data_IF_174240293997
#
_entry.id   IF_174240293997
#
_cell.length_a   1.000
_cell.length_b   1.000
_cell.length_c   1.000
_cell.angle_alpha   90.00
_cell.angle_beta   90.00
_cell.angle_gamma   90.00
#
_symmetry.space_group_name_H-M   'P 1'
#
loop_
_entity.id
_entity.type
_entity.pdbx_description
1 polymer ?
#
# COMPACT_ATOMS: atom_id res chain seq x y z
N UNK A 1 -5.09 -18.93 18.57
CA UNK A 1 -3.87 -18.43 18.27
C UNK A 1 -3.55 -17.41 17.01
N UNK A 2 -5.07 -16.76 16.65
CA UNK A 2 -5.04 -16.44 15.07
C UNK A 2 -5.17 -14.86 15.58
N UNK A 3 -5.59 -14.27 16.32
CA UNK A 3 -6.18 -12.39 16.22
C UNK A 3 -4.63 -11.51 16.29
N UNK A 4 -3.56 -12.11 16.58
CA UNK A 4 -2.33 -11.17 16.74
C UNK A 4 -1.80 -11.28 15.10
N UNK A 5 -2.47 -11.71 13.89
CA UNK A 5 -2.50 -11.51 12.70
C UNK A 5 -3.27 -10.82 11.95
N UNK A 6 -4.22 -10.37 12.56
CA UNK A 6 -5.48 -9.91 11.94
C UNK A 6 -5.23 -8.12 12.13
N UNK A 7 -5.39 -7.39 11.50
CA UNK A 7 -5.54 -5.64 11.41
C UNK A 7 -7.13 -5.94 11.17
N UNK A 8 -7.92 -5.27 12.44
CA UNK A 8 -9.09 -4.85 12.28
C UNK A 8 -9.49 -3.14 12.55
N UNK A 9 -10.12 -2.47 11.58
CA UNK A 9 -10.10 -0.90 11.71
C UNK A 9 -11.70 -0.93 11.52
N UNK A 10 -12.66 -1.04 12.62
CA UNK A 10 -14.09 -0.95 12.40
C UNK A 10 -15.10 0.01 11.77
N UNK A 11 -14.29 1.64 12.25
CA UNK A 11 -14.42 2.62 11.52
C UNK A 11 -14.61 2.85 10.32
N UNK A 12 -13.84 2.22 9.44
CA UNK A 12 -13.28 2.15 7.67
C UNK A 12 -13.91 0.41 7.31
N UNK A 13 -14.51 -0.01 8.15
CA UNK A 13 -15.11 -1.78 7.56
C UNK A 13 -13.91 -2.18 7.00
N UNK A 14 -12.38 -1.98 7.77
CA UNK A 14 -11.50 -3.13 6.81
C UNK A 14 -11.11 -4.03 7.94
N UNK A 15 -10.40 -4.86 7.22
CA UNK A 15 -9.52 -5.67 7.70
C UNK A 15 -8.38 -6.72 7.02
N UNK A 16 -7.48 -6.84 7.55
CA UNK A 16 -6.39 -7.71 6.72
C UNK A 16 -5.63 -8.34 7.46
N UNK A 17 -4.93 -9.87 6.92
CA UNK A 17 -3.99 -10.68 7.71
C UNK A 17 -3.34 -10.47 6.97
N UNK A 18 -1.80 -10.37 8.13
CA UNK A 18 -0.47 -10.72 7.56
C UNK A 18 -0.38 -12.10 7.36
N UNK A 19 0.93 -12.75 7.26
CA UNK A 19 1.41 -13.73 7.51
C UNK A 19 2.18 -14.03 8.59
N UNK A 20 2.72 -15.35 9.39
CA UNK A 20 2.91 -15.30 10.51
C UNK A 20 4.49 -14.69 11.02
N UNK A 21 5.22 -14.96 9.96
CA UNK A 21 6.63 -14.25 10.18
C UNK A 21 6.66 -12.91 9.91
N UNK A 22 5.62 -11.93 9.17
CA UNK A 22 5.81 -10.48 9.28
C UNK A 22 5.16 -10.08 10.04
N UNK A 23 5.60 -8.47 10.32
CA UNK A 23 5.51 -7.81 11.63
C UNK A 23 5.08 -6.96 11.12
N UNK A 24 3.53 -6.49 12.10
CA UNK A 24 2.95 -5.27 11.82
C UNK A 24 3.76 -4.07 12.66
N UNK A 25 4.05 -2.72 12.51
CA UNK A 25 4.71 -2.08 12.52
C UNK A 25 3.37 -0.91 13.45
N UNK A 26 4.08 -0.19 14.24
CA UNK A 26 2.76 1.00 14.85
C UNK A 26 2.92 2.42 14.05
N UNK A 27 1.78 2.59 13.32
CA UNK A 27 1.28 3.88 12.34
C UNK A 27 2.13 4.85 12.27
N UNK A 28 2.34 5.01 13.85
CA UNK A 28 3.18 6.57 14.47
C UNK A 28 4.88 6.53 14.02
N UNK A 29 5.83 5.18 13.95
CA UNK A 29 6.50 4.57 13.86
C UNK A 29 7.27 4.84 11.72
N UNK A 30 5.83 4.85 11.17
CA UNK A 30 5.81 4.66 9.29
C UNK A 30 5.96 6.67 9.36
N UNK A 31 5.48 7.26 10.40
CA UNK A 31 6.02 9.14 10.47
C UNK A 31 7.56 9.01 10.18
N UNK A 32 7.94 8.56 11.46
CA UNK A 32 9.82 9.03 11.60
C UNK A 32 10.39 8.36 10.40
N UNK A 33 10.02 6.73 9.21
CA UNK A 33 10.75 6.98 8.26
C UNK A 33 10.14 8.24 7.02
N UNK A 34 9.30 8.64 6.97
CA UNK A 34 8.74 9.69 6.23
C UNK A 34 9.13 10.85 6.31
N UNK A 35 9.97 11.38 7.29
CA UNK A 35 9.60 12.34 7.83
C UNK A 35 10.59 13.74 6.99
N UNK A 36 9.42 14.82 6.58
CA UNK A 36 9.78 16.20 5.94
C UNK A 36 8.11 16.85 5.55
N UNK A 37 7.15 16.41 6.74
CA UNK A 37 5.95 16.90 6.28
C UNK A 37 5.65 17.71 8.21
N UNK A 38 5.50 18.71 8.26
CA UNK A 38 4.96 19.96 9.04
C UNK A 38 3.65 19.23 10.27
N UNK A 39 4.18 19.02 11.11
CA UNK A 39 2.69 18.53 12.03
C UNK A 39 1.61 19.49 12.21
N UNK A 40 0.68 20.20 11.86
CA UNK A 40 -0.21 20.77 11.87
C UNK A 40 -1.21 19.65 12.54
N UNK A 41 -1.54 19.84 13.93
CA UNK A 41 -2.66 18.92 14.73
C UNK A 41 -3.50 20.26 15.21
N UNK A 42 -4.59 20.44 14.52
CA UNK A 42 -5.74 20.98 15.26
C UNK A 42 -6.93 20.00 14.68
N UNK A 43 -7.46 19.10 15.52
CA UNK A 43 -9.20 18.28 15.65
C UNK A 43 -9.06 18.37 14.19
N UNK A 44 -8.54 17.04 13.29
CA UNK A 44 -8.83 16.60 12.11
C UNK A 44 -9.84 15.04 12.28
N UNK A 45 -10.93 15.11 11.89
CA UNK A 45 -11.84 13.44 11.53
C UNK A 45 -10.60 12.60 11.46
N UNK A 46 -10.47 11.63 12.15
CA UNK A 46 -10.23 10.25 11.85
C UNK A 46 -9.63 9.64 10.70
N UNK A 47 -11.15 9.87 9.87
CA UNK A 47 -10.68 9.77 8.36
C UNK A 47 -9.96 10.76 7.53
N UNK A 48 -10.07 12.31 7.48
CA UNK A 48 -9.07 12.57 7.71
C UNK A 48 -7.28 12.76 8.03
N UNK A 49 -7.73 11.96 9.24
CA UNK A 49 -5.77 11.58 9.60
C UNK A 49 -5.50 10.10 8.75
N UNK A 50 -6.33 9.46 8.55
CA UNK A 50 -5.88 7.95 7.34
C UNK A 50 -5.74 8.61 5.95
N UNK A 51 -5.94 9.74 5.56
CA UNK A 51 -6.16 10.31 4.51
C UNK A 51 -5.16 10.37 4.13
N UNK A 52 -4.13 10.79 5.31
CA UNK A 52 -2.56 11.31 4.59
C UNK A 52 -1.31 10.54 5.19
N UNK A 53 -1.86 9.38 6.15
CA UNK A 53 -0.90 8.20 6.32
C UNK A 53 -1.56 6.61 6.58
N UNK A 54 -0.97 5.48 5.89
CA UNK A 54 -0.82 4.12 6.02
C UNK A 54 -1.16 3.97 7.34
N UNK A 55 -2.86 3.44 7.25
CA UNK A 55 -2.97 2.87 8.79
C UNK A 55 -3.11 1.77 9.20
N UNK A 56 -2.35 1.16 7.68
CA UNK A 56 -1.25 -0.14 8.20
C UNK A 56 -0.26 -0.69 7.60
N UNK A 57 0.51 -0.96 8.54
CA UNK A 57 1.92 -1.02 7.90
C UNK A 57 2.28 -2.40 8.86
N UNK A 58 3.17 -4.03 7.33
CA UNK A 58 3.42 -4.38 8.21
C UNK A 58 4.96 -4.90 6.97
N UNK A 59 5.76 -5.72 7.56
CA UNK A 59 6.93 -5.95 6.63
C UNK A 59 7.49 -7.68 7.68
N UNK A 60 8.39 -7.68 6.09
CA UNK A 60 8.97 -9.38 6.43
C UNK A 60 10.51 -8.99 6.43
N UNK A 61 11.18 -9.04 7.53
CA UNK A 61 12.27 -9.04 7.83
C UNK A 61 13.07 -9.72 7.11
N UNK A 62 13.88 -10.08 6.26
CA UNK A 62 14.96 -11.35 5.78
C UNK A 62 16.17 -10.80 6.58
N UNK A 63 16.49 -9.90 7.22
CA UNK A 63 18.04 -9.48 7.82
C UNK A 63 19.26 -9.30 6.35
N UNK A 64 18.94 -9.09 5.13
CA UNK A 64 19.54 -8.74 4.26
C UNK A 64 19.98 -7.12 4.23
N UNK A 65 20.88 -6.25 4.34
CA UNK A 65 21.04 -5.10 4.21
C UNK A 65 20.99 -4.58 2.85
N UNK A 66 21.14 -5.31 2.03
CA UNK A 66 21.16 -4.57 0.39
C UNK A 66 20.10 -5.41 -0.49
N UNK A 67 19.16 -6.06 0.44
CA UNK A 67 17.86 -6.12 -0.86
C UNK A 67 16.56 -5.39 -0.30
N UNK A 68 15.83 -5.28 -0.65
CA UNK A 68 14.04 -4.79 -0.63
C UNK A 68 13.75 -5.31 0.41
N UNK A 69 13.37 -4.75 1.59
CA UNK A 69 12.30 -5.50 2.72
C UNK A 69 11.39 -5.76 2.05
N UNK A 70 10.44 -6.95 1.97
CA UNK A 70 8.98 -6.89 1.72
C UNK A 70 8.20 -5.90 2.68
N UNK A 71 7.05 -5.16 2.26
CA UNK A 71 6.19 -3.91 2.86
C UNK A 71 4.70 -4.30 2.49
N UNK A 72 4.16 -4.50 3.07
CA UNK A 72 2.92 -3.82 2.91
C UNK A 72 1.97 -2.96 3.44
N UNK A 73 1.45 -1.66 2.89
CA UNK A 73 1.09 -0.86 2.78
C UNK A 73 -0.70 -0.26 2.81
N UNK A 74 -1.61 0.01 3.63
CA UNK A 74 -2.95 0.30 3.25
C UNK A 74 -3.15 1.91 4.10
N UNK A 75 -3.60 2.47 2.79
CA UNK A 75 -4.00 3.78 3.25
C UNK A 75 -5.88 3.93 2.52
N UNK A 76 -6.33 5.16 3.58
CA UNK A 76 -7.22 5.31 3.15
C UNK A 76 -7.47 6.89 2.10
N UNK A 77 -8.06 6.66 1.23
CA UNK A 77 -8.82 8.36 0.49
C UNK A 77 -9.75 8.40 0.49
N UNK A 78 -10.71 9.42 0.80
CA UNK A 78 -11.98 10.13 0.55
C UNK A 78 -11.96 10.53 -0.58
N UNK A 79 -13.20 9.68 -1.51
CA UNK A 79 -13.17 10.51 -3.25
C UNK A 79 -13.78 12.05 -3.14
N UNK A 80 -13.63 12.50 -2.12
CA UNK A 80 -13.98 14.21 -2.50
C UNK A 80 -13.26 14.92 -2.95
N UNK A 81 -13.93 15.01 -4.72
CA UNK A 81 -13.80 16.21 -5.99
C UNK A 81 -13.49 14.66 -7.27
N UNK A 82 -12.98 13.77 -6.98
CA UNK A 82 -13.10 12.29 -7.66
C UNK A 82 -14.58 11.61 -7.69
N UNK A 83 -15.07 11.62 -7.26
CA UNK A 83 -16.79 10.76 -7.59
C UNK A 83 -17.18 10.60 -8.77
N UNK A 84 -16.87 11.76 -9.68
CA UNK A 84 -17.66 11.98 -10.36
C UNK A 84 -17.00 11.32 -12.41
N UNK A 85 -15.55 11.16 -11.67
CA UNK A 85 -14.12 10.58 -12.51
C UNK A 85 -14.70 8.98 -12.64
N UNK A 86 -14.35 8.74 -13.55
CA UNK A 86 -14.43 6.75 -13.98
C UNK A 86 -13.50 6.05 -13.48
N UNK A 87 -13.75 5.06 -13.29
CA UNK A 87 -12.07 4.26 -13.09
C UNK A 87 -11.33 4.36 -13.47
N UNK A 88 -11.01 4.41 -14.86
CA UNK A 88 -10.12 4.52 -15.63
C UNK A 88 -9.73 5.75 -15.58
N UNK A 89 -9.84 6.89 -15.80
CA UNK A 89 -9.60 8.02 -15.41
C UNK A 89 -8.62 8.54 -14.11
N UNK A 90 -9.21 7.41 -12.99
CA UNK A 90 -8.40 7.94 -11.93
C UNK A 90 -7.20 6.84 -11.59
N UNK A 91 -6.83 5.91 -12.79
CA UNK A 91 -6.00 5.09 -13.36
C UNK A 91 -4.76 5.53 -14.05
N UNK A 92 -5.63 6.34 -14.99
CA UNK A 92 -4.62 7.76 -15.82
C UNK A 92 -3.49 8.21 -14.94
N UNK A 93 -4.55 9.05 -14.38
CA UNK A 93 -4.12 9.88 -12.96
C UNK A 93 -2.80 9.29 -11.88
N UNK A 94 -3.34 8.33 -11.58
CA UNK A 94 -2.01 7.39 -10.45
C UNK A 94 -1.01 6.80 -11.64
N UNK A 95 -0.96 6.44 -12.66
CA UNK A 95 -0.05 6.00 -13.30
C UNK A 95 0.85 7.29 -13.59
N UNK A 96 0.20 8.59 -13.90
CA UNK A 96 1.33 9.70 -13.85
C UNK A 96 1.76 10.18 -12.48
N UNK A 97 0.90 10.18 -11.53
CA UNK A 97 1.60 10.33 -10.15
C UNK A 97 2.91 9.38 -9.76
N UNK A 98 2.80 8.32 -9.76
CA UNK A 98 3.69 7.24 -10.03
C UNK A 98 5.09 7.19 -10.77
N UNK A 99 4.85 8.01 -11.69
CA UNK A 99 6.06 8.83 -13.10
C UNK A 99 6.59 9.63 -12.49
N UNK A 100 6.17 10.55 -11.88
CA UNK A 100 6.27 11.72 -11.08
C UNK A 100 7.12 11.65 -9.86
N UNK A 101 6.51 10.20 -8.73
CA UNK A 101 7.07 10.10 -7.77
C UNK A 101 8.30 9.21 -7.51
N UNK A 102 8.11 8.39 -8.21
CA UNK A 102 8.92 7.46 -8.39
C UNK A 102 10.39 7.06 -9.53
N UNK A 103 11.88 7.40 -8.87
CA UNK A 103 13.21 7.07 -9.75
C UNK A 103 12.48 6.02 -10.82
N UNK A 104 13.24 5.60 -11.73
CA UNK A 104 13.35 4.58 -12.73
C UNK A 104 12.17 4.06 -12.58
N UNK A 105 10.55 4.60 -12.93
CA UNK A 105 9.77 3.93 -13.09
C UNK A 105 9.36 3.05 -14.38
N UNK A 106 9.18 2.12 -14.12
CA UNK A 106 8.79 0.96 -15.08
C UNK A 106 7.34 0.37 -15.00
N UNK A 107 6.02 0.72 -15.47
CA UNK A 107 5.07 0.15 -15.75
C UNK A 107 4.92 -1.17 -16.21
N UNK A 108 5.07 -2.58 -15.63
CA UNK A 108 4.25 -3.90 -15.91
C UNK A 108 3.00 -4.23 -16.07
N UNK A 109 2.18 -3.55 -15.52
CA UNK A 109 0.51 -3.88 -16.01
C UNK A 109 0.14 -2.81 -15.40
N UNK A 110 -1.06 -2.71 -15.97
CA UNK A 110 -1.89 -1.79 -15.15
C UNK A 110 -3.48 -2.36 -15.76
N UNK A 111 -4.37 -2.47 -14.47
CA UNK A 111 -6.03 -2.34 -15.37
C UNK A 111 -6.97 -1.38 -14.43
N UNK A 112 -8.37 -1.01 -15.07
CA UNK A 112 -9.34 -0.58 -14.38
C UNK A 112 -10.29 -1.73 -14.02
N UNK A 113 -10.43 -2.49 -14.41
CA UNK A 113 -11.61 -3.77 -14.23
C UNK A 113 -11.28 -4.53 -12.78
N UNK A 114 -9.97 -4.87 -12.49
CA UNK A 114 -9.89 -5.58 -11.09
C UNK A 114 -10.89 -5.44 -10.38
N UNK A 115 -10.94 -6.85 -9.02
CA UNK A 115 -11.88 -7.08 -7.89
C UNK A 115 -11.17 -7.23 -7.20
N UNK A 116 -11.44 -6.51 -5.97
CA UNK A 116 -10.44 -7.14 -4.46
C UNK A 116 -11.74 -6.81 -3.53
N UNK A 117 -11.97 -8.21 -2.71
CA UNK A 117 -13.42 -8.34 -1.41
C UNK A 117 -14.49 -7.80 -2.51
N UNK A 118 -14.61 -8.21 -3.74
CA UNK A 118 -16.05 -8.13 -4.38
C UNK A 118 -16.25 -6.49 -4.65
N UNK A 119 -15.19 -5.66 -4.44
CA UNK A 119 -15.24 -4.09 -4.92
C UNK A 119 -14.47 -3.77 -6.42
N UNK A 120 -15.16 -3.01 -6.64
CA UNK A 120 -14.01 -2.39 -7.83
C UNK A 120 -12.62 -1.99 -7.25
N UNK A 121 -11.72 -2.44 -8.30
CA UNK A 121 -10.42 -1.52 -7.76
C UNK A 121 -9.67 -1.48 -9.18
N UNK A 122 -9.17 -0.52 -9.45
CA UNK A 122 -7.88 -0.41 -10.47
C UNK A 122 -6.22 -1.26 -9.37
N UNK A 123 -5.73 -1.87 -10.58
CA UNK A 123 -4.66 -2.72 -9.89
C UNK A 123 -3.06 -2.07 -10.95
N UNK A 124 -1.88 -1.97 -10.82
CA UNK A 124 -0.81 -1.44 -10.78
C UNK A 124 0.21 -2.09 -10.77
N UNK A 125 0.88 -2.76 -11.48
CA UNK A 125 2.07 -3.41 -11.15
C UNK A 125 3.46 -2.37 -11.85
N UNK A 126 4.69 -2.54 -11.14
CA UNK A 126 5.48 -1.38 -11.59
C UNK A 126 6.77 -1.96 -10.80
N UNK A 127 7.90 -1.36 -11.89
CA UNK A 127 9.19 -1.60 -11.43
C UNK A 127 10.00 0.02 -10.88
N UNK A 128 10.89 0.37 -10.08
CA UNK A 128 11.66 1.40 -9.60
C UNK A 128 12.62 0.95 -9.08
N UNK A 129 13.33 1.99 -8.41
CA UNK A 129 14.59 1.82 -7.52
C UNK A 129 14.24 2.48 -6.56
N UNK A 130 15.06 1.85 -5.21
CA UNK A 130 14.97 2.32 -3.76
C UNK A 130 16.16 2.14 -3.14
N UNK A 131 16.58 3.78 -2.44
CA UNK A 131 17.73 3.65 -1.84
C UNK A 131 17.79 3.09 -0.64
N UNK A 132 18.58 2.20 0.36
CA UNK A 132 18.94 1.29 1.22
C UNK A 132 19.75 3.25 2.38
N UNK A 133 19.38 2.88 3.14
CA UNK A 133 20.10 3.68 4.41
C UNK A 133 21.06 4.23 4.11
N UNK A 134 22.16 2.93 3.15
CA UNK A 134 23.50 2.89 3.10
C UNK A 134 23.65 4.02 1.55
N UNK A 135 22.76 4.36 1.00
CA UNK A 135 22.60 5.19 -0.43
C UNK A 135 22.89 4.19 -1.46
N UNK A 136 23.15 3.35 -1.38
CA UNK A 136 22.69 1.60 -2.44
C UNK A 136 21.77 1.46 -2.81
N UNK A 137 21.74 1.57 -4.51
CA UNK A 137 19.97 1.50 -4.99
C UNK A 137 19.50 0.22 -5.25
N UNK A 138 18.39 -0.43 -4.67
CA UNK A 138 18.14 -1.50 -4.70
C UNK A 138 16.78 -1.86 -5.66
N UNK A 139 16.63 -2.63 -6.65
CA UNK A 139 15.21 -3.09 -7.44
C UNK A 139 14.30 -3.34 -6.49
N UNK A 140 12.90 -2.73 -7.06
CA UNK A 140 11.85 -2.71 -6.46
C UNK A 140 10.57 -2.93 -7.38
N UNK A 141 9.90 -4.77 -6.95
CA UNK A 141 8.54 -4.68 -7.20
C UNK A 141 7.64 -4.00 -6.19
N UNK A 142 6.78 -2.77 -7.14
CA UNK A 142 5.69 -2.65 -6.74
C UNK A 142 4.80 -3.01 -7.42
N UNK A 143 2.99 -3.36 -6.23
CA UNK A 143 1.77 -3.79 -6.76
C UNK A 143 1.08 -2.79 -5.78
N UNK A 144 -0.10 -1.71 -6.53
CA UNK A 144 -0.22 -0.95 -6.08
C UNK A 144 -2.21 -1.34 -6.17
N UNK A 145 -2.58 -1.35 -5.65
CA UNK A 145 -3.99 -2.42 -5.77
C UNK A 145 -5.38 -0.86 -5.02
N UNK A 146 -6.15 -0.10 -5.52
CA UNK A 146 -7.18 0.56 -5.36
C UNK A 146 -7.90 0.55 -5.40
N UNK A 147 -8.61 -0.04 -3.83
CA UNK A 147 -9.83 -0.66 -4.04
C UNK A 147 -10.99 0.19 -3.79
N UNK A 148 -12.66 0.66 -4.69
CA UNK A 148 -13.02 1.78 -4.16
C UNK A 148 -14.38 1.26 -3.80
N UNK A 149 -14.73 1.94 -2.79
CA UNK A 149 -16.25 2.01 -1.87
C UNK A 149 -16.68 3.11 -2.42
N UNK A 150 -18.21 3.45 -2.19
CA UNK A 150 -19.17 4.32 -2.13
C UNK A 150 -18.74 5.98 -2.29
N UNK A 151 -17.75 6.30 -1.02
CA UNK A 151 -17.38 7.41 -0.48
C UNK A 151 -15.74 7.36 -0.39
N UNK A 152 -15.25 6.45 -0.62
CA UNK A 152 -13.70 6.16 -0.20
C UNK A 152 -13.00 5.06 -1.49
N UNK A 153 -11.44 5.36 -1.12
CA UNK A 153 -10.62 4.36 -1.63
C UNK A 153 -9.82 3.83 -0.18
N UNK A 154 -9.63 2.68 -0.78
CA UNK A 154 -8.29 1.80 0.03
C UNK A 154 -6.85 1.76 -1.27
N UNK A 155 -5.99 2.17 -0.77
CA UNK A 155 -4.83 2.20 -1.34
C UNK A 155 -4.42 1.25 -0.95
N UNK A 156 -3.90 0.12 -1.48
CA UNK A 156 -3.00 -1.17 -0.67
C UNK A 156 -1.96 -1.53 -1.51
N UNK A 157 -0.78 -1.26 -0.99
CA UNK A 157 0.93 -1.05 -1.53
C UNK A 157 1.49 -2.20 -0.98
N UNK A 158 1.73 -3.13 -1.87
CA UNK A 158 3.02 -4.29 -1.47
C UNK A 158 3.67 -4.30 -2.79
N UNK A 159 5.53 -3.88 -1.66
CA UNK A 159 6.50 -3.68 -2.64
C UNK A 159 7.33 -4.92 -2.03
N UNK A 160 8.79 -5.22 -2.36
CA UNK A 160 9.51 -6.20 -2.61
C UNK A 160 10.71 -6.24 -3.62
N UNK A 161 11.54 -7.45 -3.40
CA UNK A 161 12.14 -7.92 -4.74
C UNK A 161 12.00 -8.07 -6.20
N UNK A 162 12.74 -7.83 -7.19
CA UNK A 162 11.53 -8.01 -8.08
C UNK A 162 12.30 -9.64 -8.36
N UNK A 163 13.08 -10.49 -7.68
CA UNK A 163 13.34 -11.32 -7.77
C UNK A 163 14.30 -12.66 -6.89
N UNK A 164 14.44 -13.84 -6.80
CA UNK A 164 14.95 -14.39 -5.68
C UNK A 164 13.77 -15.01 -4.28
N UNK A 165 14.47 -15.70 -3.76
CA UNK A 165 13.52 -16.31 -2.46
C UNK A 165 12.97 -15.43 -1.73
N UNK A 166 13.64 -14.45 -1.53
CA UNK A 166 12.44 -13.06 -0.77
C UNK A 166 11.70 -12.37 -2.07
N UNK A 167 11.73 -12.75 -3.04
CA UNK A 167 10.27 -12.18 -3.73
C UNK A 167 9.22 -13.13 -3.30
N UNK A 168 8.21 -12.13 -2.34
CA UNK A 168 6.71 -12.34 -1.69
C UNK A 168 5.57 -12.84 -2.27
N UNK A 169 5.92 -13.55 -3.68
CA UNK A 169 4.32 -13.17 -4.73
C UNK A 169 3.41 -14.40 -4.24
N UNK A 170 3.67 -15.20 -3.70
CA UNK A 170 2.79 -15.93 -2.75
C UNK A 170 2.13 -15.13 -1.64
N UNK A 171 2.70 -14.80 -0.85
CA UNK A 171 2.15 -14.28 0.59
C UNK A 171 1.56 -12.89 0.33
N UNK A 172 2.10 -12.04 -0.74
CA UNK A 172 1.33 -11.30 -1.30
C UNK A 172 0.03 -11.15 -1.69
N UNK A 173 -0.13 -12.70 -2.63
CA UNK A 173 -1.55 -13.26 -3.05
C UNK A 173 -1.86 -13.82 -2.06
N UNK A 174 -1.88 -14.01 -0.45
CA UNK A 174 -2.46 -14.53 0.65
C UNK A 174 -2.86 -13.20 1.32
N UNK A 175 -2.00 -12.11 1.52
CA UNK A 175 -2.57 -10.96 1.85
C UNK A 175 -3.37 -10.23 1.26
N UNK A 176 -3.39 -10.30 0.02
CA UNK A 176 -4.74 -9.76 -0.97
C UNK A 176 -6.22 -10.73 -0.54
N UNK A 177 -5.93 -11.83 -0.81
CA UNK A 177 -7.32 -12.37 -0.45
C UNK A 177 -7.51 -12.46 1.14
N UNK A 178 -6.20 -12.02 2.33
CA UNK A 178 -7.19 -11.91 2.95
C UNK A 178 -8.25 -10.18 3.37
N UNK A 179 -8.08 -9.49 2.73
CA UNK A 179 -8.59 -8.32 2.51
C UNK A 179 -10.57 -8.19 3.19
N UNK A 180 -10.53 -7.91 4.00
CA UNK A 180 -12.15 -7.64 3.85
C UNK A 180 -12.75 -6.66 4.23
N UNK A 181 -13.44 -5.61 3.29
CA UNK A 181 -14.20 -4.44 3.38
C UNK A 181 -15.71 -4.38 3.52
N UNK A 182 -16.43 -3.82 4.77
CA UNK A 182 -17.90 -4.15 4.84
C UNK A 182 -17.85 -3.68 6.00
#
# INVERSE_FOLDING_TARGET
>A
MKEKNIYRNPELGFSIEKPQDWVFMPTVWVLNLKDKAEPFYRELDERVRYARLPFVYFHYDHGISDLVIPTVQVMYRTTCGTSALDRSTILGMQLVQLQIVLDDYCLVEATSDGVISERPANIIKSTHTVNNQNGKTMDCLSRCYVIFTEDAMFVVVMSGPTEGTYRCDREFGEILRSIRIG
#
